data_IF_102829867684
#
_entry.id   IF_102829867684
#
_cell.length_a   1.000
_cell.length_b   1.000
_cell.length_c   1.000
_cell.angle_alpha   90.00
_cell.angle_beta   90.00
_cell.angle_gamma   90.00
#
_symmetry.space_group_name_H-M   'P 1'
#
loop_
_entity.id
_entity.type
_entity.pdbx_description
1 polymer ?
#
# COMPACT_ATOMS: atom_id res chain seq x y z
N UNK A 1 -5.34 6.68 0.91
CA UNK A 1 -5.55 6.23 2.50
C UNK A 1 -5.69 4.48 2.86
N UNK A 2 -5.13 4.13 4.25
CA UNK A 2 -5.39 3.04 4.11
C UNK A 2 -6.36 2.23 4.75
N UNK A 3 -7.40 1.70 3.99
CA UNK A 3 -8.69 1.66 4.33
C UNK A 3 -8.93 1.08 5.80
N UNK A 4 -9.87 1.55 6.68
CA UNK A 4 -10.09 1.17 7.78
C UNK A 4 -8.86 1.15 8.99
N UNK A 5 -8.19 2.09 8.71
CA UNK A 5 -6.72 1.64 9.74
C UNK A 5 -6.78 3.27 10.07
N UNK A 6 -6.42 3.65 10.98
CA UNK A 6 -6.33 4.73 11.38
C UNK A 6 -4.15 4.91 12.05
N UNK A 7 -3.69 5.86 11.19
CA UNK A 7 -2.18 5.74 11.55
C UNK A 7 -2.50 7.09 11.18
N UNK A 8 -1.49 7.74 12.91
CA UNK A 8 -0.52 8.99 12.57
C UNK A 8 0.03 10.14 11.40
N UNK A 9 1.09 8.98 10.73
CA UNK A 9 1.62 9.51 10.21
C UNK A 9 0.87 9.56 8.79
N UNK A 10 0.52 9.03 8.16
CA UNK A 10 -0.47 9.04 7.52
C UNK A 10 -1.58 10.40 7.28
N UNK A 11 -2.04 10.73 8.22
CA UNK A 11 -2.72 11.76 8.72
C UNK A 11 -1.87 13.21 8.54
N UNK A 12 -0.27 12.66 9.25
CA UNK A 12 0.26 14.05 9.03
C UNK A 12 0.22 14.19 6.59
N UNK A 13 0.39 12.80 6.81
CA UNK A 13 1.27 13.46 5.36
C UNK A 13 -0.28 13.51 4.60
N UNK A 14 -1.60 13.59 4.58
CA UNK A 14 -2.84 13.79 4.18
C UNK A 14 -2.92 15.47 4.70
N UNK A 15 -2.79 15.48 5.74
CA UNK A 15 -2.77 17.26 6.21
C UNK A 15 -1.50 18.12 5.55
N UNK A 16 -0.58 17.58 5.40
CA UNK A 16 1.08 18.00 4.68
C UNK A 16 1.06 18.41 2.82
N UNK A 17 -0.58 17.83 1.80
CA UNK A 17 -0.74 17.28 0.98
C UNK A 17 -1.74 18.30 0.63
N UNK A 18 -2.75 18.50 1.49
CA UNK A 18 -3.54 19.20 1.70
C UNK A 18 -3.36 20.52 2.06
N UNK A 19 -2.41 20.95 2.47
CA UNK A 19 -1.93 22.42 3.04
C UNK A 19 -0.69 23.02 1.20
N UNK A 20 -0.27 21.58 0.81
CA UNK A 20 0.80 21.77 -0.38
C UNK A 20 0.04 22.42 -1.81
N UNK A 21 -1.74 21.56 -1.69
CA UNK A 21 -2.50 22.04 -2.54
C UNK A 21 -2.88 23.51 -2.50
N UNK A 22 -3.72 24.01 -1.04
CA UNK A 22 -3.70 25.50 -0.78
C UNK A 22 -2.80 26.22 -0.92
N UNK A 23 -1.41 25.95 -0.76
CA UNK A 23 -0.18 27.09 -1.53
C UNK A 23 -0.08 26.83 -2.86
N UNK A 24 -0.28 25.89 -3.60
CA UNK A 24 -0.27 25.92 -5.00
C UNK A 24 -1.05 27.13 -5.41
N UNK A 25 -2.51 26.79 -4.99
CA UNK A 25 -3.38 27.33 -5.27
C UNK A 25 -3.86 29.01 -4.43
N UNK A 26 -2.51 29.27 -3.90
CA UNK A 26 -2.37 30.19 -3.22
C UNK A 26 -3.17 31.28 -2.46
N UNK A 27 -4.11 30.18 -1.60
CA UNK A 27 -4.53 30.29 -0.83
C UNK A 27 -3.77 30.34 0.85
N UNK A 28 -2.72 29.44 1.07
CA UNK A 28 -1.95 29.85 1.86
C UNK A 28 -0.58 30.48 1.17
N UNK A 29 -0.40 31.10 1.94
CA UNK A 29 1.15 31.83 2.21
C UNK A 29 2.33 30.53 2.29
N UNK A 30 3.56 30.86 1.01
CA UNK A 30 4.53 29.43 0.98
C UNK A 30 4.72 29.02 -0.19
N UNK A 31 5.78 28.16 -0.57
CA UNK A 31 6.19 27.25 -1.26
C UNK A 31 5.43 26.26 -1.69
N UNK A 32 4.78 25.59 -2.82
CA UNK A 32 4.52 24.19 -2.73
C UNK A 32 5.93 23.63 -2.97
N UNK A 33 5.52 22.49 -2.62
CA UNK A 33 6.45 21.33 -2.75
C UNK A 33 6.40 20.02 -3.09
N UNK A 34 6.89 19.66 -4.41
CA UNK A 34 6.61 18.49 -4.97
C UNK A 34 7.48 17.18 -4.18
N UNK A 35 6.72 16.35 -3.68
CA UNK A 35 7.78 15.45 -2.56
C UNK A 35 7.70 14.07 -4.05
N UNK A 36 8.84 13.84 -3.97
CA UNK A 36 9.05 12.69 -4.52
C UNK A 36 9.31 12.38 -6.23
N UNK A 37 9.14 11.42 -6.65
CA UNK A 37 9.01 10.84 -7.95
C UNK A 37 7.82 11.25 -8.48
N UNK A 38 8.25 12.00 -9.87
CA UNK A 38 6.64 12.19 -10.91
C UNK A 38 6.07 11.19 -10.69
N UNK A 39 4.66 11.26 -10.40
CA UNK A 39 3.61 10.07 -11.20
C UNK A 39 3.97 9.51 -12.08
N UNK A 40 4.34 7.94 -12.05
CA UNK A 40 4.18 7.11 -13.55
C UNK A 40 2.71 7.24 -13.57
N UNK A 41 2.50 7.54 -15.22
CA UNK A 41 1.05 7.22 -15.79
C UNK A 41 1.00 5.35 -16.10
N UNK A 42 0.10 4.71 -15.55
CA UNK A 42 -0.27 3.60 -16.27
C UNK A 42 -1.53 3.27 -17.09
N UNK A 43 -1.35 2.27 -18.35
CA UNK A 43 -2.54 2.51 -18.94
C UNK A 43 -1.82 1.50 -20.14
N UNK A 44 -3.45 0.53 -19.36
CA UNK A 44 -4.71 -0.11 -19.55
C UNK A 44 -4.51 -0.54 -18.10
N UNK A 45 -5.88 -0.54 -17.05
CA UNK A 45 -5.50 -0.70 -15.86
C UNK A 45 -6.86 -1.99 -16.14
N UNK A 46 -6.13 -3.07 -15.64
CA UNK A 46 -6.68 -4.39 -15.38
C UNK A 46 -7.45 -4.20 -13.97
N UNK A 47 -9.03 -5.27 -14.06
CA UNK A 47 -9.54 -5.25 -13.10
C UNK A 47 -9.94 -7.03 -12.81
N UNK A 48 -9.52 -7.33 -11.84
CA UNK A 48 -9.86 -8.82 -11.96
C UNK A 48 -10.71 -9.40 -10.75
N UNK A 49 -11.75 -9.98 -10.52
CA UNK A 49 -12.81 -10.79 -9.70
C UNK A 49 -12.29 -12.13 -9.31
N UNK A 50 -12.64 -12.48 -8.25
CA UNK A 50 -12.62 -13.69 -7.66
C UNK A 50 -13.17 -14.83 -8.64
N UNK A 51 -12.64 -15.35 -9.19
CA UNK A 51 -13.38 -16.28 -9.64
C UNK A 51 -14.21 -17.63 -8.97
N UNK A 52 -13.56 -17.24 -7.81
CA UNK A 52 -14.26 -18.63 -6.60
C UNK A 52 -13.96 -17.72 -5.38
N UNK A 53 -15.03 -18.49 -4.09
CA UNK A 53 -15.31 -18.02 -2.91
C UNK A 53 -13.71 -18.61 -2.14
N UNK A 54 -13.22 -18.42 -1.52
CA UNK A 54 -12.13 -18.47 -0.63
C UNK A 54 -11.43 -17.89 0.35
N UNK A 55 -9.73 -17.96 0.60
CA UNK A 55 -8.91 -17.36 1.64
C UNK A 55 -8.11 -16.65 0.22
N UNK A 56 -8.04 -15.57 -0.03
CA UNK A 56 -7.08 -14.86 -0.82
C UNK A 56 -5.50 -14.58 -0.28
N UNK A 57 -4.95 -15.20 -0.94
CA UNK A 57 -2.98 -14.95 -0.44
C UNK A 57 -2.62 -14.49 -1.59
N UNK A 58 -2.06 -13.10 -1.52
CA UNK A 58 -1.61 -12.46 -2.35
C UNK A 58 0.19 -12.70 -2.35
N UNK A 59 0.88 -12.80 -3.64
CA UNK A 59 2.18 -13.10 -3.91
C UNK A 59 2.89 -11.51 -3.97
N UNK A 60 1.93 -10.81 -4.36
CA UNK A 60 2.58 -9.47 -4.48
C UNK A 60 2.13 -8.43 -3.62
N UNK A 61 2.63 -7.36 -3.15
CA UNK A 61 1.79 -5.67 -2.53
C UNK A 61 2.00 -4.73 -3.74
N UNK A 62 0.87 -3.88 -3.25
CA UNK A 62 0.59 -2.41 -3.77
C UNK A 62 1.70 -1.63 -4.31
N UNK A 63 2.46 -1.27 -5.54
CA UNK A 63 3.21 -0.76 -5.18
C UNK A 63 4.73 -2.07 -6.17
N UNK A 64 4.38 -2.99 -6.11
CA UNK A 64 5.26 -4.12 -6.64
C UNK A 64 5.12 -4.05 -8.48
N UNK A 65 6.08 -4.21 -8.82
CA UNK A 65 6.08 -4.47 -10.05
C UNK A 65 6.32 -6.45 -10.46
N UNK A 66 5.66 -6.80 -11.60
CA UNK A 66 5.74 -7.82 -12.11
C UNK A 66 5.94 -8.22 -13.60
N UNK A 67 6.00 -9.52 -13.79
CA UNK A 67 6.17 -10.00 -15.13
C UNK A 67 4.92 -10.84 -15.56
N UNK A 68 4.98 -10.70 -17.63
CA UNK A 68 3.29 -11.59 -17.46
C UNK A 68 4.07 -12.72 -17.17
N UNK A 69 2.89 -13.80 -16.87
CA UNK A 69 3.01 -15.11 -16.31
C UNK A 69 3.23 -15.26 -15.00
N UNK A 70 3.75 -14.21 -14.12
CA UNK A 70 4.39 -14.27 -12.85
C UNK A 70 2.79 -14.22 -11.93
N UNK A 71 3.08 -14.96 -11.10
CA UNK A 71 1.81 -15.08 -9.87
C UNK A 71 1.96 -14.18 -9.08
N UNK A 72 0.64 -13.40 -9.09
CA UNK A 72 0.14 -12.79 -8.19
C UNK A 72 -0.89 -12.79 -6.87
N UNK A 73 -0.93 -14.14 -6.16
CA UNK A 73 -2.17 -14.81 -5.60
C UNK A 73 -2.72 -15.79 -5.85
N UNK A 74 -3.15 -16.49 -4.68
CA UNK A 74 -3.95 -17.86 -4.91
C UNK A 74 -4.91 -17.52 -4.06
N UNK A 75 -6.05 -18.50 -4.16
CA UNK A 75 -7.54 -18.65 -3.47
C UNK A 75 -7.15 -20.19 -2.98
N UNK A 76 -7.13 -20.20 -1.74
CA UNK A 76 -7.59 -21.86 -1.05
C UNK A 76 -8.63 -21.97 -0.61
N UNK A 77 -9.40 -23.15 -0.14
CA UNK A 77 -10.46 -23.39 0.93
C UNK A 77 -9.85 -22.77 2.23
N UNK A 78 -10.48 -23.47 3.22
CA UNK A 78 -10.53 -22.92 4.61
C UNK A 78 -9.55 -24.34 5.33
N UNK A 79 -9.24 -25.48 4.43
CA UNK A 79 -8.31 -26.15 4.73
C UNK A 79 -6.78 -26.48 4.22
N UNK A 80 -6.44 -25.15 3.19
CA UNK A 80 -5.36 -24.66 2.64
C UNK A 80 -5.17 -25.33 1.32
N UNK A 81 -5.80 -26.06 0.71
CA UNK A 81 -6.01 -26.42 -0.68
C UNK A 81 -6.12 -25.36 -1.42
N UNK A 82 -5.29 -25.60 -2.18
CA UNK A 82 -5.82 -24.77 -3.72
C UNK A 82 -6.66 -24.86 -4.63
N UNK A 83 -7.76 -23.60 -4.37
CA UNK A 83 -8.34 -23.37 -6.17
C UNK A 83 -8.30 -23.39 -7.17
N UNK A 84 -7.56 -21.73 -6.34
CA UNK A 84 -7.26 -21.12 -7.74
C UNK A 84 -5.64 -20.28 -7.55
N UNK A 85 -4.98 -20.68 -8.35
CA UNK A 85 -3.84 -19.67 -8.62
C UNK A 85 -4.43 -18.53 -10.02
N UNK A 86 -3.80 -16.90 -9.65
CA UNK A 86 -4.17 -15.86 -10.63
C UNK A 86 -2.68 -15.51 -11.19
N UNK A 87 -2.10 -15.77 -12.30
CA UNK A 87 -1.07 -15.37 -13.01
C UNK A 87 -1.47 -14.17 -13.93
N UNK A 88 -0.98 -13.55 -13.98
CA UNK A 88 -0.96 -11.77 -14.64
C UNK A 88 -0.73 -12.10 -15.99
N UNK A 89 -1.65 -11.67 -16.82
CA UNK A 89 -2.06 -11.34 -18.12
C UNK A 89 -1.18 -10.87 -19.07
N UNK A 90 -0.53 -9.88 -18.28
CA UNK A 90 0.92 -8.70 -18.98
C UNK A 90 1.45 -8.58 -17.81
N UNK A 91 2.55 -7.82 -17.99
CA UNK A 91 3.65 -7.58 -17.50
C UNK A 91 2.91 -5.41 -16.34
N UNK A 92 3.06 -5.41 -15.21
CA UNK A 92 2.27 -4.48 -14.66
C UNK A 92 3.06 -4.31 -13.32
N UNK A 93 2.21 -3.21 -12.46
CA UNK A 93 2.61 -3.50 -11.08
C UNK A 93 1.04 -3.08 -9.87
N UNK A 94 1.33 -3.73 -9.29
CA UNK A 94 -0.11 -3.66 -8.23
C UNK A 94 -0.57 -2.43 -8.02
N UNK A 95 -1.96 -2.02 -8.42
CA UNK A 95 -2.47 -0.71 -7.80
C UNK A 95 -3.35 -1.01 -6.51
N UNK A 96 -3.84 -2.03 -6.66
CA UNK A 96 -5.08 -2.79 -5.23
C UNK A 96 -4.79 -3.99 -5.33
N UNK A 97 -5.23 -4.32 -4.32
CA UNK A 97 -5.54 -5.79 -4.11
C UNK A 97 -6.48 -5.53 -2.68
N UNK A 98 -7.58 -6.71 -2.54
CA UNK A 98 -8.16 -6.94 -1.29
C UNK A 98 -7.50 -7.75 0.07
N UNK A 99 -7.53 -6.96 0.99
CA UNK A 99 -6.54 -6.98 2.44
C UNK A 99 -7.24 -7.86 2.97
N UNK A 100 -8.20 -8.37 3.04
CA UNK A 100 -9.41 -9.38 3.70
C UNK A 100 -9.12 -10.41 3.10
N UNK A 101 -9.04 -11.66 4.01
CA UNK A 101 -8.09 -12.97 3.79
C UNK A 101 -9.85 -13.67 3.37
N UNK A 102 -10.87 -13.84 3.38
CA UNK A 102 -11.94 -13.98 3.04
C UNK A 102 -12.12 -13.18 1.72
N UNK A 103 -12.30 -13.96 0.86
CA UNK A 103 -13.07 -13.45 -0.52
C UNK A 103 -13.96 -14.13 -1.08
N UNK A 104 -15.26 -13.61 -1.70
CA UNK A 104 -16.59 -14.05 -2.09
C UNK A 104 -15.94 -14.25 -3.72
N UNK A 105 -16.52 -14.88 -4.43
CA UNK A 105 -16.84 -14.71 -5.69
C UNK A 105 -17.25 -13.89 -6.26
N UNK A 106 -17.16 -13.40 -7.16
CA UNK A 106 -17.40 -12.30 -8.33
C UNK A 106 -17.63 -10.86 -7.75
N UNK A 107 -16.42 -11.00 -6.65
CA UNK A 107 -15.81 -9.51 -5.86
C UNK A 107 -14.92 -9.47 -6.70
N UNK A 108 -14.21 -7.72 -6.10
CA UNK A 108 -12.71 -7.17 -6.61
C UNK A 108 -11.68 -8.05 -6.12
N UNK A 109 -10.81 -8.56 -6.60
CA UNK A 109 -9.38 -9.38 -6.11
C UNK A 109 -8.18 -8.27 -6.01
N UNK A 110 -7.67 -7.94 -7.09
CA UNK A 110 -6.42 -7.68 -7.74
C UNK A 110 -6.76 -6.92 -9.06
N UNK A 111 -5.96 -5.49 -9.05
CA UNK A 111 -6.29 -4.35 -9.79
C UNK A 111 -4.71 -4.44 -10.02
N UNK A 112 -4.48 -4.40 -11.25
CA UNK A 112 -3.01 -3.71 -11.70
C UNK A 112 -3.00 -2.79 -13.13
N UNK A 113 -1.67 -2.13 -13.04
CA UNK A 113 -1.58 -0.93 -14.16
C UNK A 113 -0.71 -2.03 -15.02
N UNK A 114 -0.42 -1.96 -16.22
CA UNK A 114 0.67 -1.92 -17.22
C UNK A 114 0.95 -0.57 -18.05
N UNK A 115 1.88 -0.78 -18.67
CA UNK A 115 2.71 0.65 -19.28
C UNK A 115 3.72 -0.08 -20.69
N UNK A 116 3.14 0.75 -21.69
CA UNK A 116 4.83 0.59 -22.24
C UNK A 116 6.05 0.44 -22.16
N UNK A 117 6.68 -0.02 -23.62
CA UNK A 117 8.36 -0.07 -23.06
C UNK A 117 9.08 1.39 -22.68
N UNK A 118 8.31 2.21 -23.26
CA UNK A 118 8.93 3.77 -23.22
C UNK A 118 8.93 4.08 -21.80
N UNK A 119 8.08 3.60 -21.08
CA UNK A 119 7.67 4.17 -19.38
C UNK A 119 8.20 3.18 -18.66
N UNK A 120 8.55 2.19 -18.67
CA UNK A 120 9.14 1.01 -18.17
C UNK A 120 10.75 1.45 -18.56
N UNK A 121 11.28 2.08 -19.50
CA UNK A 121 12.52 2.26 -19.54
C UNK A 121 12.85 3.20 -18.32
N UNK A 122 11.83 4.36 -18.34
CA UNK A 122 12.10 5.46 -17.59
C UNK A 122 11.95 5.35 -15.52
N UNK A 123 11.30 4.14 -15.81
CA UNK A 123 11.06 3.33 -14.35
C UNK A 123 12.36 2.94 -14.08
N UNK A 124 12.82 1.75 -14.34
CA UNK A 124 14.47 1.52 -14.19
C UNK A 124 15.31 2.37 -14.32
N UNK A 125 15.41 3.52 -15.30
CA UNK A 125 16.47 4.50 -15.02
C UNK A 125 16.16 5.56 -13.98
N UNK A 126 15.24 5.48 -13.43
CA UNK A 126 14.38 6.56 -12.25
C UNK A 126 15.51 5.38 -10.63
N UNK A 127 15.52 3.99 -11.24
CA UNK A 127 15.98 3.78 -10.44
C UNK A 127 17.60 3.49 -9.84
N UNK A 128 18.23 3.87 -11.04
CA UNK A 128 19.21 4.11 -10.96
C UNK A 128 20.28 5.57 -10.59
N UNK A 129 19.37 6.48 -10.29
CA UNK A 129 19.25 7.93 -10.28
C UNK A 129 18.68 7.82 -8.49
N UNK A 130 18.40 7.14 -7.79
CA UNK A 130 18.39 6.82 -6.30
C UNK A 130 19.77 5.42 -6.06
N UNK A 131 20.68 6.33 -6.45
CA UNK A 131 22.22 5.95 -5.93
C UNK A 131 22.19 5.98 -4.49
N UNK A 132 22.01 4.70 -3.91
CA UNK A 132 22.22 4.75 -2.65
C UNK A 132 22.44 4.96 -1.29
N UNK A 133 21.15 5.99 -1.14
CA UNK A 133 20.86 6.61 0.38
C UNK A 133 19.57 4.51 0.56
N UNK A 134 20.39 3.81 1.41
CA UNK A 134 20.16 2.57 2.22
C UNK A 134 19.28 3.45 3.03
N UNK A 135 17.81 3.56 2.79
CA UNK A 135 16.69 3.42 3.26
C UNK A 135 17.06 2.33 4.67
N UNK A 136 17.82 2.99 5.72
CA UNK A 136 17.31 2.31 6.79
C UNK A 136 15.53 2.19 7.02
N UNK A 137 15.31 1.78 6.93
CA UNK A 137 13.79 1.33 7.26
C UNK A 137 13.91 0.87 9.16
N UNK A 138 14.21 1.51 9.73
CA UNK A 138 14.55 1.21 10.89
C UNK A 138 12.78 1.24 11.68
N UNK A 139 12.85 -0.15 11.72
CA UNK A 139 11.64 -0.91 12.41
C UNK A 139 11.39 0.40 14.15
N UNK A 140 10.80 1.17 14.08
CA UNK A 140 9.99 1.54 14.98
C UNK A 140 8.89 1.14 15.71
N UNK A 141 8.86 -0.04 15.37
CA UNK A 141 7.71 -0.83 16.07
C UNK A 141 8.04 -0.88 17.73
N UNK A 142 8.27 -0.18 18.36
CA UNK A 142 8.34 -0.45 19.95
C UNK A 142 8.61 0.21 20.88
N UNK A 143 8.40 1.36 21.12
CA UNK A 143 7.85 2.95 21.81
C UNK A 143 6.67 3.10 22.22
N UNK A 144 5.47 2.67 21.38
CA UNK A 144 4.08 3.48 21.70
C UNK A 144 3.77 2.86 23.01
N UNK A 145 3.81 1.47 22.83
CA UNK A 145 2.70 0.45 23.80
C UNK A 145 3.40 0.52 25.27
N UNK A 146 4.48 0.74 25.32
CA UNK A 146 5.45 1.29 27.18
C UNK A 146 4.62 2.55 27.72
N UNK A 147 4.17 3.63 26.65
CA UNK A 147 4.12 4.66 27.41
C UNK A 147 2.58 4.79 27.54
N UNK A 148 1.74 3.31 27.05
CA UNK A 148 0.04 3.36 27.32
C UNK A 148 0.00 2.61 29.16
N UNK A 149 0.92 1.56 29.24
CA UNK A 149 0.67 1.07 30.76
C UNK A 149 1.14 1.79 32.13
N UNK A 150 2.07 2.62 31.67
CA UNK A 150 2.32 3.44 32.93
C UNK A 150 1.46 4.47 33.10
N UNK A 151 0.53 4.65 32.30
CA UNK A 151 -0.65 5.81 32.54
C UNK A 151 -1.32 4.76 33.27
N UNK A 152 -1.68 3.73 33.13
CA UNK A 152 -2.68 2.73 34.11
C UNK A 152 -2.58 2.86 35.32
N UNK A 153 -1.26 2.47 35.86
CA UNK A 153 -0.47 1.98 36.95
C UNK A 153 -0.51 3.42 37.95
N UNK A 154 -0.67 4.77 37.59
CA UNK A 154 -0.54 5.56 38.45
C UNK A 154 -2.12 6.35 39.06
N UNK A 155 -3.23 5.66 38.92
CA UNK A 155 -4.69 5.75 38.73
C UNK A 155 -5.50 5.02 39.87
N UNK A 156 -4.91 3.61 40.18
CA UNK A 156 -5.05 2.97 41.35
C UNK A 156 -4.51 2.56 42.67
N UNK A 157 -3.76 3.63 43.02
CA UNK A 157 -3.07 4.07 44.34
C UNK A 157 -3.73 5.14 45.19
N UNK A 158 -5.27 5.48 44.68
CA UNK A 158 -5.73 6.90 45.20
C UNK A 158 -6.86 6.72 45.82
N UNK A 159 -7.47 5.22 45.93
CA UNK A 159 -8.60 5.06 46.53
C UNK A 159 -8.89 4.32 47.51
N UNK A 160 -7.90 4.06 48.24
CA UNK A 160 -7.84 3.50 49.65
C UNK A 160 -7.18 4.28 50.69
N UNK A 161 -7.58 5.31 51.08
CA UNK A 161 -7.85 5.92 52.46
C UNK A 161 -9.27 6.92 52.95
#
# INVERSE_FOLDING_TARGET
>A
GHSSRWCEDLVAEDVHDVKNILRHLRILRGKSHIHGKPPIEVSPVIYEDAPVSGCWYPAKQPGETFKEGEVLGRICDYFGRELFVYRAKMGGIILYQTISLCIMKDTPMVSYGTWDEDTQSKIEVGCEVCGNEKHKHGHHHHKSEEKYHKRHEHHKHHEDK
#
